data_IF_389099465992
#
_entry.id   IF_389099465992
#
_cell.length_a   1.000
_cell.length_b   1.000
_cell.length_c   1.000
_cell.angle_alpha   90.00
_cell.angle_beta   90.00
_cell.angle_gamma   90.00
#
_symmetry.space_group_name_H-M   'P 1'
#
loop_
_entity.id
_entity.type
_entity.pdbx_description
1 polymer ?
#
# COMPACT_ATOMS: atom_id res chain seq x y z
N UNK A 1 -23.72 5.78 -40.24
CA UNK A 1 -22.36 6.20 -39.47
C UNK A 1 -22.51 6.41 -37.91
N UNK A 2 -23.63 5.59 -37.21
CA UNK A 2 -23.95 5.59 -35.82
C UNK A 2 -23.38 4.38 -34.91
N UNK A 3 -23.24 3.45 -35.85
CA UNK A 3 -22.87 2.36 -35.05
C UNK A 3 -21.84 1.42 -34.82
N UNK A 4 -21.05 2.12 -35.66
CA UNK A 4 -19.51 1.87 -35.72
C UNK A 4 -19.15 2.54 -34.40
N UNK A 5 -19.17 3.48 -33.53
CA UNK A 5 -18.97 3.78 -32.19
C UNK A 5 -19.61 3.00 -31.13
N UNK A 6 -20.37 2.65 -31.37
CA UNK A 6 -20.91 1.98 -29.82
C UNK A 6 -19.87 0.79 -29.45
N UNK A 7 -19.49 0.05 -30.80
CA UNK A 7 -18.44 -1.24 -30.54
C UNK A 7 -17.47 -0.85 -29.93
N UNK A 8 -16.75 0.05 -30.61
CA UNK A 8 -15.61 0.74 -30.14
C UNK A 8 -15.65 0.57 -28.14
N UNK A 9 -16.42 1.91 -27.50
CA UNK A 9 -16.60 1.86 -26.32
C UNK A 9 -16.73 0.24 -25.50
N UNK A 10 -17.59 -0.55 -25.94
CA UNK A 10 -17.82 -1.60 -25.28
C UNK A 10 -16.46 -2.90 -25.39
N UNK A 11 -15.85 -2.43 -26.23
CA UNK A 11 -14.27 -3.86 -26.33
C UNK A 11 -13.15 -3.08 -25.30
N UNK A 12 -13.08 -2.32 -25.00
CA UNK A 12 -12.03 -1.82 -24.26
C UNK A 12 -12.63 -1.69 -22.64
N UNK A 13 -13.83 -1.36 -22.40
CA UNK A 13 -14.50 -1.49 -21.21
C UNK A 13 -14.59 -2.84 -20.22
N UNK A 14 -14.14 -3.54 -20.70
CA UNK A 14 -14.38 -5.36 -19.98
C UNK A 14 -13.23 -5.88 -19.09
N UNK A 15 -12.16 -5.16 -19.66
CA UNK A 15 -10.82 -5.27 -19.17
C UNK A 15 -10.39 -5.44 -17.52
N UNK A 16 -11.43 -4.70 -17.12
CA UNK A 16 -11.10 -4.16 -15.44
C UNK A 16 -12.37 -4.31 -15.01
N UNK A 17 -13.34 -4.92 -14.99
CA UNK A 17 -14.28 -5.92 -14.26
C UNK A 17 -13.21 -5.75 -13.15
N UNK A 18 -14.14 -5.07 -12.08
CA UNK A 18 -13.28 -5.43 -10.46
C UNK A 18 -12.46 -7.11 -10.18
N UNK A 19 -11.52 -6.83 -9.88
CA UNK A 19 -10.82 -7.82 -9.60
C UNK A 19 -11.54 -8.31 -8.23
N UNK A 20 -12.56 -9.16 -8.26
CA UNK A 20 -12.77 -9.88 -7.42
C UNK A 20 -11.74 -11.04 -7.49
N UNK A 21 -10.89 -10.43 -6.96
CA UNK A 21 -9.72 -11.78 -5.76
C UNK A 21 -10.77 -13.11 -6.19
N UNK A 22 -10.60 -14.23 -6.40
CA UNK A 22 -10.90 -15.55 -6.23
C UNK A 22 -10.36 -15.62 -5.08
N UNK A 23 -11.42 -15.87 -4.03
CA UNK A 23 -10.52 -16.37 -2.35
C UNK A 23 -10.30 -17.58 -2.72
N UNK A 24 -9.61 -18.37 -3.18
CA UNK A 24 -9.06 -19.54 -3.78
C UNK A 24 -7.69 -19.39 -3.52
N UNK A 25 -6.85 -18.83 -3.16
CA UNK A 25 -5.40 -18.61 -2.84
C UNK A 25 -5.69 -18.79 -1.55
N UNK A 26 -4.89 -20.18 -1.47
CA UNK A 26 -4.93 -20.93 -0.12
C UNK A 26 -3.62 -19.59 0.87
N UNK A 27 -4.01 -18.84 1.30
CA UNK A 27 -3.35 -18.11 2.06
C UNK A 27 -2.38 -18.95 3.29
N UNK A 28 -1.58 -19.23 3.61
CA UNK A 28 -0.66 -19.99 4.64
C UNK A 28 -0.31 -18.82 5.13
N UNK A 29 -0.75 -18.92 6.50
CA UNK A 29 -1.15 -18.41 8.02
C UNK A 29 0.65 -17.51 8.09
N UNK A 30 1.02 -16.61 8.46
CA UNK A 30 1.89 -15.80 8.28
C UNK A 30 2.92 -15.90 7.52
N UNK A 31 2.60 -16.20 6.06
CA UNK A 31 2.97 -15.99 4.83
C UNK A 31 2.95 -14.65 4.18
N UNK A 32 3.84 -13.57 3.63
CA UNK A 32 3.38 -12.83 2.81
C UNK A 32 3.22 -12.85 1.54
N UNK A 33 1.72 -12.95 0.90
CA UNK A 33 2.02 -13.37 -0.59
C UNK A 33 1.83 -11.34 -1.61
N UNK A 34 2.79 -11.61 -2.49
CA UNK A 34 2.65 -10.19 -3.10
C UNK A 34 3.47 -10.95 -4.91
N UNK A 35 3.31 -9.53 -5.57
CA UNK A 35 3.38 -9.94 -7.07
C UNK A 35 4.55 -9.67 -6.91
N UNK A 36 5.23 -10.56 -7.70
CA UNK A 36 6.81 -11.03 -7.87
C UNK A 36 7.24 -9.96 -9.14
N UNK A 37 6.39 -9.97 -9.84
CA UNK A 37 6.77 -9.28 -11.24
C UNK A 37 7.41 -7.85 -11.15
N UNK A 38 8.41 -7.16 -12.17
CA UNK A 38 9.18 -6.21 -11.91
C UNK A 38 8.56 -5.36 -13.96
N UNK A 39 8.77 -4.09 -13.84
CA UNK A 39 9.23 -3.56 -14.62
C UNK A 39 10.58 -3.78 -15.28
N UNK A 40 10.34 -3.80 -16.66
CA UNK A 40 11.62 -3.32 -17.32
C UNK A 40 11.93 -1.43 -17.16
N UNK A 41 13.37 -1.43 -17.78
CA UNK A 41 13.60 0.25 -17.48
C UNK A 41 12.84 0.86 -18.05
N UNK A 42 12.01 0.40 -19.09
CA UNK A 42 11.07 1.44 -19.88
C UNK A 42 9.75 1.32 -19.70
N UNK A 43 9.33 0.73 -17.93
CA UNK A 43 7.80 0.46 -17.83
C UNK A 43 7.13 -0.45 -18.28
N UNK A 44 7.82 -1.43 -19.58
CA UNK A 44 6.88 -2.34 -20.09
C UNK A 44 6.74 -3.37 -18.59
N UNK A 45 5.90 -3.77 -18.69
CA UNK A 45 5.20 -5.33 -17.84
C UNK A 45 5.34 -6.41 -18.69
N UNK A 46 5.83 -7.13 -18.50
CA UNK A 46 5.81 -8.67 -19.65
C UNK A 46 4.96 -9.51 -19.12
N UNK A 47 4.00 -9.70 -19.57
CA UNK A 47 2.83 -10.72 -18.83
C UNK A 47 2.77 -12.20 -19.64
N UNK A 48 3.45 -13.54 -18.49
CA UNK A 48 3.82 -14.60 -19.56
C UNK A 48 2.17 -15.30 -19.37
N UNK A 49 1.39 -15.39 -20.39
CA UNK A 49 0.52 -16.71 -20.62
C UNK A 49 0.82 -18.17 -20.58
N UNK A 50 1.06 -18.59 -19.19
CA UNK A 50 2.08 -20.17 -19.14
C UNK A 50 0.96 -20.96 -19.10
N UNK A 51 1.02 -21.69 -20.49
CA UNK A 51 -0.44 -23.01 -20.34
C UNK A 51 -0.42 -23.52 -18.94
N UNK A 52 -1.57 -24.05 -18.06
CA UNK A 52 -1.40 -25.05 -17.75
C UNK A 52 -2.12 -24.48 -15.43
N UNK A 53 -1.81 -23.38 -15.80
CA UNK A 53 -1.06 -22.91 -14.36
C UNK A 53 -2.84 -21.54 -14.33
N UNK A 54 -3.04 -21.00 -14.95
CA UNK A 54 -3.39 -19.90 -14.61
C UNK A 54 -5.08 -20.48 -15.19
N UNK A 55 -5.97 -20.31 -13.86
CA UNK A 55 -7.29 -20.04 -14.41
C UNK A 55 -7.15 -18.53 -14.76
N UNK A 56 -8.36 -18.44 -15.05
CA UNK A 56 -8.73 -17.28 -16.61
C UNK A 56 -9.00 -15.64 -15.62
N UNK A 57 -8.74 -15.77 -14.10
CA UNK A 57 -8.89 -14.68 -13.29
C UNK A 57 -7.59 -14.19 -12.59
N UNK A 58 -6.21 -14.69 -12.87
CA UNK A 58 -4.81 -14.34 -11.66
C UNK A 58 -4.03 -13.71 -12.37
N UNK A 59 -3.89 -12.75 -12.80
CA UNK A 59 -2.68 -12.14 -13.70
C UNK A 59 -1.75 -11.78 -13.22
N UNK A 60 -1.10 -12.03 -11.97
CA UNK A 60 0.36 -12.12 -11.40
C UNK A 60 0.91 -13.10 -10.86
N UNK A 61 2.33 -13.20 -11.17
CA UNK A 61 2.79 -14.26 -10.63
C UNK A 61 3.09 -14.05 -9.31
N UNK A 62 3.00 -14.67 -8.31
CA UNK A 62 2.68 -14.06 -7.13
C UNK A 62 3.97 -15.29 -6.36
N UNK A 63 4.64 -14.26 -5.53
CA UNK A 63 5.84 -15.53 -4.51
C UNK A 63 5.93 -14.77 -2.76
N UNK A 64 6.11 -15.71 -2.15
CA UNK A 64 5.94 -15.58 -0.55
C UNK A 64 6.99 -15.45 0.49
N UNK A 65 6.70 -15.08 1.32
CA UNK A 65 7.76 -15.01 2.59
C UNK A 65 7.09 -15.17 3.84
N UNK A 66 7.87 -15.21 4.47
CA UNK A 66 7.63 -15.11 6.03
C UNK A 66 7.74 -14.27 7.00
N UNK A 67 6.58 -13.36 7.56
CA UNK A 67 6.87 -12.42 8.39
C UNK A 67 7.57 -12.51 9.36
N UNK A 68 8.46 -13.69 9.56
CA UNK A 68 8.95 -13.85 10.76
C UNK A 68 10.56 -13.44 10.17
N UNK A 69 10.69 -13.54 8.94
CA UNK A 69 11.66 -13.26 8.43
C UNK A 69 12.43 -11.78 8.32
N UNK A 70 11.45 -10.50 9.19
CA UNK A 70 11.95 -9.09 8.85
C UNK A 70 11.90 -8.92 10.43
N UNK A 71 12.80 -7.90 10.63
CA UNK A 71 13.36 -7.36 12.29
C UNK A 71 11.94 -6.44 12.51
N UNK A 72 11.60 -6.55 13.77
CA UNK A 72 10.75 -5.35 13.88
C UNK A 72 11.57 -4.13 14.02
N UNK A 73 10.86 -2.67 13.83
CA UNK A 73 10.75 -1.74 13.75
C UNK A 73 11.62 -0.88 14.80
N UNK A 74 10.95 -1.23 16.37
CA UNK A 74 11.27 -1.04 17.68
C UNK A 74 12.00 -2.06 17.89
N UNK A 75 13.06 -1.78 18.40
CA UNK A 75 14.13 -2.93 19.17
C UNK A 75 13.46 -2.81 20.64
N UNK A 76 13.08 -4.62 20.34
CA UNK A 76 13.14 -4.99 21.91
C UNK A 76 11.52 -4.83 22.01
N UNK A 77 10.32 -4.75 21.27
CA UNK A 77 9.47 -4.61 20.99
C UNK A 77 8.41 -6.07 20.91
N UNK A 78 7.33 -6.09 21.43
CA UNK A 78 6.88 -8.33 21.69
C UNK A 78 5.09 -7.55 21.45
N UNK A 79 4.30 -8.40 20.77
CA UNK A 79 3.35 -8.28 20.36
C UNK A 79 2.74 -8.44 21.77
N UNK A 80 3.14 -9.14 22.92
CA UNK A 80 2.66 -8.77 24.40
C UNK A 80 2.83 -7.97 24.78
N UNK A 81 3.58 -6.56 24.47
CA UNK A 81 3.37 -5.37 24.94
C UNK A 81 2.22 -4.72 25.19
N UNK A 82 2.41 -3.86 26.38
CA UNK A 82 0.74 -3.38 26.80
C UNK A 82 0.29 -2.10 25.56
N UNK A 83 1.16 -1.14 25.40
CA UNK A 83 1.11 -0.42 24.48
C UNK A 83 2.26 -0.17 23.55
N UNK A 84 1.75 -0.09 22.32
CA UNK A 84 3.00 -0.23 20.61
C UNK A 84 1.82 0.85 19.61
N UNK A 85 3.10 1.56 19.02
CA UNK A 85 2.58 2.95 18.61
C UNK A 85 3.80 3.02 17.39
N UNK A 86 3.71 2.88 15.79
CA UNK A 86 4.41 2.59 14.82
C UNK A 86 4.91 4.37 14.40
N UNK A 87 4.09 5.67 14.55
CA UNK A 87 4.03 6.42 13.39
C UNK A 87 3.29 7.81 14.23
N UNK A 88 2.27 7.40 15.58
CA UNK A 88 2.14 8.45 16.85
C UNK A 88 1.43 7.83 17.79
N UNK A 89 1.60 8.33 19.02
CA UNK A 89 1.29 7.92 20.41
C UNK A 89 0.04 8.87 20.73
N UNK A 90 -0.69 10.04 19.75
CA UNK A 90 -1.63 10.65 19.97
C UNK A 90 -2.41 11.00 19.00
N UNK A 91 -3.23 11.68 19.14
CA UNK A 91 -4.40 12.33 18.59
C UNK A 91 -4.01 13.42 17.93
N UNK A 92 -3.20 13.94 18.93
CA UNK A 92 -2.71 16.02 18.52
C UNK A 92 -1.30 15.63 17.89
N UNK A 93 -0.13 14.27 18.16
CA UNK A 93 0.66 13.81 17.25
C UNK A 93 0.10 13.62 15.48
N UNK A 94 -0.68 12.85 15.83
CA UNK A 94 -1.04 12.28 14.43
C UNK A 94 -2.22 13.49 13.58
N UNK A 95 -2.74 14.81 13.97
CA UNK A 95 -3.32 15.33 13.12
C UNK A 95 -3.24 16.46 12.48
N UNK A 96 -1.30 16.19 13.20
CA UNK A 96 -0.34 17.29 12.40
C UNK A 96 0.35 16.03 11.40
N UNK A 97 0.51 15.07 10.99
CA UNK A 97 0.61 14.62 9.88
C UNK A 97 0.37 14.80 8.84
N UNK A 98 1.36 15.13 7.85
CA UNK A 98 0.78 15.42 6.27
C UNK A 98 -0.07 14.48 5.39
N UNK A 99 0.41 13.44 5.74
CA UNK A 99 -0.41 12.39 5.48
C UNK A 99 -1.57 12.81 5.66
N UNK A 100 -2.31 13.08 7.21
CA UNK A 100 -3.85 13.02 7.87
C UNK A 100 -4.23 14.04 7.25
N UNK A 101 -3.93 15.22 6.69
CA UNK A 101 -4.64 16.52 5.91
C UNK A 101 -5.17 16.08 4.98
N UNK A 102 -6.74 17.01 4.97
CA UNK A 102 -7.40 16.73 3.95
C UNK A 102 -7.20 16.78 2.40
N UNK A 103 -7.27 15.96 1.65
CA UNK A 103 -6.84 16.86 0.27
C UNK A 103 -7.77 18.10 -0.52
N UNK A 104 -6.75 18.51 -1.19
CA UNK A 104 -7.45 20.03 -1.69
C UNK A 104 -8.29 19.48 -2.95
N UNK A 105 -9.14 20.26 -3.22
CA UNK A 105 -10.25 20.39 -4.01
C UNK A 105 -9.68 19.85 -5.81
N UNK A 106 -8.22 20.54 -5.69
CA UNK A 106 -7.96 19.76 -6.89
C UNK A 106 -7.25 18.22 -7.00
N UNK A 107 -6.78 18.06 -6.24
CA UNK A 107 -6.37 16.59 -6.03
C UNK A 107 -7.61 15.77 -6.04
N UNK A 108 -8.80 15.97 -5.67
CA UNK A 108 -9.83 15.15 -5.55
C UNK A 108 -10.34 14.65 -6.87
N UNK A 109 -9.87 15.75 -7.94
CA UNK A 109 -10.50 15.82 -9.35
C UNK A 109 -9.56 14.69 -9.89
N UNK A 110 -8.51 14.59 -9.46
CA UNK A 110 -7.96 13.32 -9.99
C UNK A 110 -8.56 11.47 -9.31
N UNK A 111 -9.35 10.76 -10.70
CA UNK A 111 -10.06 9.55 -9.72
C UNK A 111 -9.20 8.67 -9.01
N UNK A 112 -8.05 8.75 -9.36
CA UNK A 112 -7.10 7.97 -8.93
C UNK A 112 -6.41 8.17 -7.21
N UNK A 113 -6.02 9.35 -7.28
CA UNK A 113 -5.95 10.02 -6.08
C UNK A 113 -7.26 9.59 -5.09
N UNK A 114 -8.19 10.49 -5.21
CA UNK A 114 -9.83 10.15 -4.71
C UNK A 114 -9.47 8.22 -3.83
N UNK A 115 -9.29 7.24 -5.11
CA UNK A 115 -9.37 6.05 -4.96
C UNK A 115 -8.82 5.76 -4.09
N UNK A 116 -7.38 6.36 -4.16
CA UNK A 116 -6.26 5.26 -3.46
C UNK A 116 -6.59 6.08 -1.73
N UNK A 117 -6.86 7.37 -1.55
CA UNK A 117 -6.80 7.60 -0.74
C UNK A 117 -8.31 7.45 0.23
N UNK A 118 -9.44 7.20 -0.33
CA UNK A 118 -10.52 6.81 0.22
C UNK A 118 -10.59 5.19 0.54
N UNK A 119 -9.84 4.04 -0.40
CA UNK A 119 -9.56 3.08 -0.52
C UNK A 119 -8.10 2.71 0.88
N UNK A 120 -7.83 3.79 1.63
CA UNK A 120 -6.80 3.27 2.71
C UNK A 120 -4.73 3.55 1.92
N UNK A 121 -4.95 2.98 0.52
CA UNK A 121 -3.69 3.17 0.00
C UNK A 121 -2.65 4.34 -0.07
N UNK A 122 -3.33 5.50 -0.24
CA UNK A 122 -2.59 6.94 0.15
C UNK A 122 -1.80 6.72 1.51
N UNK A 123 -3.22 6.99 2.79
CA UNK A 123 -2.38 6.95 4.15
C UNK A 123 -1.28 5.39 3.95
N UNK A 124 -1.85 4.43 3.90
CA UNK A 124 -0.70 3.54 4.15
C UNK A 124 0.72 3.35 3.49
N UNK A 125 0.89 4.24 2.22
CA UNK A 125 2.01 4.56 1.79
C UNK A 125 2.48 5.58 2.65
N UNK A 126 1.55 7.05 3.02
CA UNK A 126 2.42 8.21 3.99
C UNK A 126 2.75 7.83 5.27
N UNK A 127 1.82 6.86 5.85
CA UNK A 127 2.28 6.32 7.32
C UNK A 127 3.57 5.47 7.40
N UNK A 128 3.41 4.48 5.95
CA UNK A 128 4.81 3.84 6.10
C UNK A 128 6.29 4.18 6.02
N UNK A 129 6.00 5.48 5.15
CA UNK A 129 7.27 6.21 5.10
C UNK A 129 7.67 6.97 6.37
N UNK A 130 6.89 7.45 7.19
CA UNK A 130 7.14 7.83 8.77
C UNK A 130 7.38 6.56 9.55
N UNK A 131 6.80 5.39 9.22
CA UNK A 131 7.53 4.36 10.31
C UNK A 131 8.74 3.68 10.15
N UNK A 132 9.06 3.48 8.55
CA UNK A 132 10.22 2.75 8.14
C UNK A 132 11.23 3.66 7.26
N UNK A 133 11.26 4.71 7.18
CA UNK A 133 12.07 6.11 6.73
C UNK A 133 12.17 7.30 7.06
N UNK A 134 11.47 7.40 8.52
CA UNK A 134 11.16 8.49 9.70
C UNK A 134 10.52 9.92 8.22
N UNK A 135 9.97 9.64 7.36
CA UNK A 135 9.77 11.19 6.63
C UNK A 135 8.03 11.40 6.82
N UNK A 136 8.11 12.56 7.00
CA UNK A 136 6.64 12.92 7.73
C UNK A 136 6.12 13.59 6.23
N UNK A 137 5.06 12.76 5.11
CA UNK A 137 4.68 13.38 3.61
C UNK A 137 3.31 13.08 3.52
N UNK A 138 3.12 13.66 2.23
CA UNK A 138 1.42 13.64 1.48
C UNK A 138 2.49 13.02 0.55
N UNK A 139 1.95 11.71 0.15
CA UNK A 139 2.15 10.73 -0.91
C UNK A 139 1.82 11.47 -2.38
N UNK A 140 2.83 11.66 -3.14
CA UNK A 140 2.17 12.07 -4.76
C UNK A 140 2.09 10.58 -5.20
N UNK A 141 0.71 10.74 -5.41
CA UNK A 141 0.24 9.82 -6.01
C UNK A 141 0.30 9.65 -7.63
N UNK A 142 0.19 11.03 -8.45
CA UNK A 142 0.99 11.29 -9.53
C UNK A 142 2.53 11.12 -9.66
N UNK A 143 2.83 11.37 -9.14
CA UNK A 143 4.33 11.24 -9.22
C UNK A 143 5.15 8.87 -9.82
N UNK A 144 3.63 8.56 -8.58
CA UNK A 144 3.94 6.84 -9.50
C UNK A 144 2.90 6.44 -10.43
N UNK A 145 2.03 7.69 -11.00
CA UNK A 145 1.20 7.38 -12.32
C UNK A 145 2.24 7.27 -13.68
N UNK A 146 3.06 8.64 -13.76
CA UNK A 146 3.85 9.42 -14.39
C UNK A 146 5.38 8.37 -14.43
N UNK A 147 5.47 7.67 -13.81
CA UNK A 147 6.87 6.92 -13.91
C UNK A 147 6.37 5.52 -13.70
N UNK A 148 4.71 4.57 -13.80
CA UNK A 148 4.48 3.65 -13.76
C UNK A 148 4.82 2.99 -15.18
N UNK A 149 3.73 1.89 -15.12
CA UNK A 149 2.94 1.06 -15.82
C UNK A 149 2.79 1.31 -17.22
N UNK A 150 3.75 1.67 -18.49
CA UNK A 150 3.43 2.36 -19.81
C UNK A 150 2.88 1.35 -21.11
N UNK A 151 3.13 -0.02 -20.69
CA UNK A 151 3.05 -0.80 -22.12
C UNK A 151 2.29 -2.03 -20.79
N UNK A 152 1.49 -2.74 -21.38
CA UNK A 152 1.79 -4.33 -20.94
C UNK A 152 1.86 -5.18 -22.05
N UNK A 153 2.71 -6.12 -21.77
CA UNK A 153 2.92 -7.13 -23.06
C UNK A 153 2.97 -8.44 -22.71
N UNK A 154 2.01 -9.10 -23.71
CA UNK A 154 1.53 -10.44 -23.62
C UNK A 154 2.67 -11.58 -24.22
N UNK A 155 3.01 -12.43 -23.64
CA UNK A 155 3.86 -13.38 -24.27
C UNK A 155 3.16 -14.49 -24.16
N UNK A 156 3.47 -15.68 -25.06
CA UNK A 156 3.10 -17.00 -25.00
C UNK A 156 1.38 -17.37 -24.91
N UNK A 157 0.59 -16.39 -25.57
CA UNK A 157 -0.82 -16.41 -25.66
C UNK A 157 -1.07 -17.49 -26.08
N UNK A 158 -2.20 -18.27 -25.52
CA UNK A 158 -2.68 -19.59 -26.26
C UNK A 158 -3.75 -19.07 -27.81
N UNK A 159 -3.86 -20.26 -28.37
CA UNK A 159 -4.24 -19.34 -29.88
C UNK A 159 -5.25 -19.36 -30.02
N UNK A 160 -6.49 -19.78 -28.54
CA UNK A 160 -7.76 -19.57 -28.37
C UNK A 160 -7.58 -18.30 -27.97
N UNK A 161 -6.91 -17.68 -26.96
CA UNK A 161 -7.46 -16.10 -26.66
C UNK A 161 -6.58 -15.45 -27.74
N UNK A 162 -5.67 -15.16 -28.48
CA UNK A 162 -5.24 -14.59 -29.35
C UNK A 162 -5.59 -14.50 -30.71
N UNK A 163 -6.48 -15.21 -30.84
CA UNK A 163 -7.69 -15.31 -32.31
C UNK A 163 -9.24 -14.88 -31.41
N UNK A 164 -9.24 -14.24 -30.42
CA UNK A 164 -9.81 -13.74 -30.01
C UNK A 164 -10.41 -12.10 -30.78
N UNK A 165 -11.42 -11.88 -31.46
CA UNK A 165 -11.22 -10.43 -31.99
C UNK A 165 -11.37 -9.09 -30.81
N UNK A 166 -9.92 -8.79 -31.22
CA UNK A 166 -9.79 -7.25 -30.41
C UNK A 166 -8.76 -7.67 -29.04
N UNK A 167 -8.60 -8.92 -29.62
CA UNK A 167 -7.52 -9.21 -28.63
C UNK A 167 -5.80 -8.50 -29.19
N UNK A 168 -5.09 -8.00 -28.41
CA UNK A 168 -3.74 -6.96 -28.38
C UNK A 168 -3.28 -7.58 -27.59
N UNK A 169 -1.86 -8.18 -27.98
CA UNK A 169 -0.84 -8.45 -27.69
C UNK A 169 0.21 -7.66 -26.63
N UNK A 170 0.11 -6.19 -27.04
CA UNK A 170 0.24 -5.38 -26.59
C UNK A 170 -0.60 -4.08 -26.07
N UNK A 171 -0.48 -3.78 -24.85
CA UNK A 171 -1.55 -2.64 -24.09
C UNK A 171 -0.50 -1.47 -24.11
N UNK A 172 -0.73 -0.17 -24.49
CA UNK A 172 -0.33 0.69 -23.94
C UNK A 172 -1.68 1.42 -22.58
N UNK A 173 -0.59 1.95 -21.27
CA UNK A 173 -1.57 2.41 -20.07
C UNK A 173 -1.17 3.57 -20.37
N UNK A 174 -2.34 4.23 -20.68
CA UNK A 174 -2.59 5.87 -20.48
C UNK A 174 -2.14 6.73 -18.77
N UNK A 175 -1.06 7.25 -18.52
CA UNK A 175 -0.43 7.94 -17.60
C UNK A 175 -1.60 9.00 -17.19
N UNK A 176 -2.67 8.91 -17.12
CA UNK A 176 -3.75 9.69 -17.14
C UNK A 176 -4.46 10.04 -15.01
N UNK A 177 -4.97 10.31 -15.13
CA UNK A 177 -5.94 10.48 -13.44
C UNK A 177 -7.39 9.59 -13.51
N UNK A 178 -7.01 8.74 -15.04
CA UNK A 178 -8.68 7.94 -15.06
C UNK A 178 -8.22 6.41 -13.98
N UNK A 179 -9.09 5.84 -13.34
CA UNK A 179 -9.16 5.03 -12.71
C UNK A 179 -9.28 3.89 -13.31
N UNK A 180 -9.89 3.52 -14.44
CA UNK A 180 -10.08 2.82 -15.36
C UNK A 180 -8.76 2.53 -15.82
N UNK A 181 -7.49 3.16 -15.91
CA UNK A 181 -6.07 3.00 -16.54
C UNK A 181 -5.39 2.75 -15.52
N UNK A 182 -5.63 2.94 -14.10
CA UNK A 182 -4.62 2.45 -13.20
C UNK A 182 -5.30 1.87 -11.97
N UNK A 183 -4.24 0.32 -12.34
CA UNK A 183 -4.87 -0.87 -11.05
C UNK A 183 -3.92 -0.34 -9.55
N UNK A 184 -4.12 -0.55 -8.95
CA UNK A 184 -3.36 -1.35 -8.01
C UNK A 184 -1.86 -1.71 -7.58
N UNK A 185 -2.15 -2.75 -8.39
CA UNK A 185 -0.46 -3.10 -9.03
C UNK A 185 0.31 -2.63 -9.78
N UNK A 186 -0.20 -1.74 -10.66
CA UNK A 186 0.26 -0.60 -11.19
C UNK A 186 1.54 0.29 -10.14
N UNK A 187 0.58 0.83 -8.99
CA UNK A 187 0.86 1.60 -8.13
C UNK A 187 2.05 0.98 -7.49
N UNK A 188 1.99 -0.65 -7.37
CA UNK A 188 2.85 -1.39 -6.09
C UNK A 188 3.73 -1.63 -7.66
N UNK A 189 4.09 -1.86 -8.43
CA UNK A 189 4.72 -1.58 -9.59
C UNK A 189 5.76 -0.31 -9.40
N UNK A 190 5.19 0.56 -9.60
CA UNK A 190 5.60 2.16 -9.93
C UNK A 190 6.27 1.93 -8.33
N UNK A 191 6.05 1.69 -7.26
CA UNK A 191 6.76 2.18 -5.59
C UNK A 191 7.82 1.61 -5.61
N UNK A 192 8.34 0.12 -6.08
CA UNK A 192 8.56 -0.82 -6.52
C UNK A 192 9.84 -0.03 -7.12
N UNK A 193 9.76 0.09 -8.28
CA UNK A 193 11.04 0.90 -8.59
C UNK A 193 11.41 1.97 -8.78
N UNK A 194 10.61 3.02 -8.18
CA UNK A 194 10.24 4.69 -8.54
C UNK A 194 10.52 4.77 -7.12
N UNK A 195 10.00 4.38 -6.15
CA UNK A 195 9.85 5.10 -4.96
C UNK A 195 8.61 6.04 -5.01
N UNK A 196 8.44 6.58 -3.72
CA UNK A 196 7.21 7.69 -3.61
C UNK A 196 7.83 9.06 -3.05
N UNK A 197 7.62 10.47 -3.91
CA UNK A 197 8.06 11.23 -3.16
C UNK A 197 6.95 12.00 -2.57
N UNK A 198 7.11 13.39 -1.97
CA UNK A 198 6.37 14.60 -1.14
C UNK A 198 5.28 15.26 -2.28
N UNK A 199 4.28 15.65 -1.90
CA UNK A 199 3.59 16.19 -2.82
C UNK A 199 4.27 18.01 -3.31
N UNK A 200 4.86 18.22 -2.03
CA UNK A 200 5.32 19.14 -1.99
C UNK A 200 6.83 19.59 -3.04
N UNK A 201 7.29 18.29 -3.73
CA UNK A 201 8.07 18.24 -4.87
C UNK A 201 7.06 18.09 -6.34
N UNK A 202 6.54 16.97 -6.09
CA UNK A 202 5.36 16.40 -7.50
C UNK A 202 3.85 16.73 -6.72
N UNK A 203 3.26 18.27 -6.91
CA UNK A 203 1.38 17.88 -6.27
C UNK A 203 0.85 17.07 -7.08
N UNK A 204 -0.09 16.70 -6.13
CA UNK A 204 -1.75 15.55 -6.68
C UNK A 204 -2.37 16.64 -7.53
N UNK A 205 -2.16 17.66 -8.15
CA UNK A 205 -2.96 18.47 -8.88
C UNK A 205 -3.00 17.80 -10.28
N UNK A 206 -1.66 17.26 -11.00
CA UNK A 206 -1.86 16.72 -12.36
C UNK A 206 -0.41 15.81 -12.09
N UNK A 207 -1.09 14.89 -12.92
CA UNK A 207 0.16 14.27 -13.83
C UNK A 207 1.22 14.84 -14.70
N UNK A 208 2.24 14.80 -13.78
CA UNK A 208 3.22 15.41 -14.46
C UNK A 208 3.93 14.53 -15.43
N UNK A 209 4.42 16.01 -16.87
CA UNK A 209 5.17 14.40 -17.58
C UNK A 209 7.03 14.36 -17.96
N UNK A 210 6.96 15.09 -16.56
CA UNK A 210 8.64 15.13 -16.52
C UNK A 210 9.33 14.78 -14.89
N UNK A 211 10.42 14.42 -14.64
CA UNK A 211 10.52 13.59 -13.80
C UNK A 211 11.56 14.73 -12.92
N UNK A 212 10.70 15.80 -12.38
CA UNK A 212 11.28 16.51 -11.60
C UNK A 212 10.59 17.26 -10.75
N UNK A 213 10.35 18.01 -9.91
CA UNK A 213 9.57 18.95 -8.93
C UNK A 213 9.25 19.58 -9.62
N UNK A 214 8.12 20.63 -9.07
CA UNK A 214 7.28 21.76 -9.84
C UNK A 214 7.95 22.58 -9.91
N UNK A 215 9.22 22.87 -9.48
CA UNK A 215 10.41 24.09 -9.47
C UNK A 215 11.06 23.91 -10.52
N UNK A 216 10.76 22.83 -11.19
CA UNK A 216 11.91 22.43 -11.98
C UNK A 216 13.34 21.93 -11.58
N UNK A 217 13.15 21.41 -10.23
CA UNK A 217 14.43 20.95 -9.44
C UNK A 217 14.79 19.32 -9.50
N UNK A 218 15.78 18.66 -9.63
CA UNK A 218 15.63 17.68 -9.31
C UNK A 218 15.00 16.93 -8.24
N UNK A 219 14.23 15.96 -8.54
CA UNK A 219 13.85 15.00 -7.37
C UNK A 219 14.98 14.46 -6.59
N UNK A 220 14.87 15.20 -5.29
CA UNK A 220 16.30 14.93 -4.35
C UNK A 220 15.90 13.85 -3.42
N UNK A 221 14.94 13.65 -3.05
CA UNK A 221 14.40 12.37 -2.08
C UNK A 221 13.46 11.34 -2.62
N UNK A 222 13.84 10.42 -2.50
CA UNK A 222 12.48 9.23 -2.63
C UNK A 222 12.58 8.30 -1.94
N UNK A 223 10.96 7.78 -1.32
CA UNK A 223 10.79 7.08 -0.63
C UNK A 223 10.57 5.67 -0.71
N UNK A 224 10.79 4.59 0.10
CA UNK A 224 10.27 3.20 -0.30
C UNK A 224 10.63 2.61 -1.64
N UNK A 225 11.63 3.13 -2.15
CA UNK A 225 11.92 2.41 -3.69
C UNK A 225 12.63 0.81 -3.38
N UNK A 226 11.88 -0.11 -3.84
CA UNK A 226 12.51 -1.33 -3.62
C UNK A 226 11.16 -2.06 -2.62
N UNK A 227 10.05 -1.28 -2.04
CA UNK A 227 9.36 -1.89 -1.39
C UNK A 227 8.26 -2.68 -2.35
N UNK A 228 7.05 -3.32 -2.04
CA UNK A 228 5.66 -3.98 -2.39
C UNK A 228 4.91 -3.87 -1.81
N UNK A 229 3.60 -3.70 -2.32
CA UNK A 229 2.37 -4.46 -1.61
C UNK A 229 2.41 -5.63 -1.21
N UNK A 230 2.19 -6.50 0.00
CA UNK A 230 2.21 -7.82 0.53
C UNK A 230 0.56 -7.88 1.16
N UNK A 231 0.18 -8.71 0.91
CA UNK A 231 -0.73 -9.40 1.26
C UNK A 231 -0.54 -10.48 2.01
N UNK A 232 -1.36 -10.72 3.17
CA UNK A 232 -1.48 -12.06 4.22
C UNK A 232 -3.26 -11.98 4.75
N UNK A 233 -3.01 -14.02 4.25
CA UNK A 233 -4.54 -14.45 5.48
C UNK A 233 -4.06 -14.92 6.54
N UNK A 234 -5.66 -15.43 6.66
CA UNK A 234 -5.72 -16.12 7.95
C UNK A 234 -5.19 -15.60 9.18
N UNK A 235 -5.55 -13.85 8.89
CA UNK A 235 -4.95 -13.10 9.90
C UNK A 235 -5.90 -12.88 11.21
N UNK A 236 -5.10 -13.09 12.37
CA UNK A 236 -5.96 -12.67 13.42
C UNK A 236 -5.00 -11.65 14.80
N UNK A 237 -5.26 -11.47 16.08
CA UNK A 237 -4.68 -10.19 16.61
C UNK A 237 -2.85 -10.34 16.40
N UNK A 238 -2.48 -11.66 16.97
CA UNK A 238 -1.05 -12.23 17.23
C UNK A 238 -0.51 -11.52 15.36
N UNK A 239 -1.09 -12.10 14.44
CA UNK A 239 -0.48 -11.82 12.84
C UNK A 239 -0.82 -10.24 12.67
N UNK A 240 -1.56 -9.10 12.98
CA UNK A 240 -1.83 -8.04 12.98
C UNK A 240 -0.73 -7.55 13.52
N UNK A 241 -0.25 -7.78 14.89
CA UNK A 241 0.47 -7.50 15.81
C UNK A 241 2.02 -7.57 15.12
N UNK A 242 2.15 -8.63 14.17
CA UNK A 242 3.55 -8.78 14.30
C UNK A 242 3.66 -7.62 12.82
N UNK A 243 2.89 -7.74 12.08
CA UNK A 243 2.64 -7.16 10.65
C UNK A 243 3.44 -5.55 10.98
N UNK A 244 2.16 -5.01 12.12
CA UNK A 244 2.34 -3.63 12.61
C UNK A 244 3.73 -3.38 13.27
N UNK A 245 4.80 -4.80 13.94
CA UNK A 245 6.08 -4.19 14.69
C UNK A 245 7.17 -4.04 13.44
N UNK A 246 6.78 -5.07 12.52
CA UNK A 246 7.67 -5.03 11.25
C UNK A 246 7.46 -4.02 10.46
N UNK A 247 6.50 -3.71 9.89
CA UNK A 247 6.02 -2.87 9.03
C UNK A 247 5.42 -1.62 9.08
N UNK A 248 5.15 -1.07 10.49
CA UNK A 248 4.87 -0.14 11.16
C UNK A 248 3.70 0.29 10.79
N UNK A 249 2.39 -0.31 9.33
CA UNK A 249 1.23 -0.18 9.83
C UNK A 249 0.69 -1.22 8.56
N UNK A 250 -0.63 -1.54 8.53
CA UNK A 250 -1.36 -2.53 8.06
C UNK A 250 -2.76 -1.92 7.99
N UNK A 251 -2.87 -2.69 6.84
CA UNK A 251 -4.80 -1.60 6.51
C UNK A 251 -5.44 -3.32 6.39
N UNK A 252 -6.51 -3.38 7.37
CA UNK A 252 -7.67 -4.89 7.28
C UNK A 252 -8.61 -4.01 7.30
N UNK A 253 -9.68 -4.88 7.49
CA UNK A 253 -10.96 -4.40 6.97
C UNK A 253 -11.68 -4.96 8.72
N UNK A 254 -12.54 -4.91 8.86
CA UNK A 254 -13.44 -5.34 10.66
C UNK A 254 -15.20 -5.39 10.20
N UNK A 255 -15.69 -6.14 10.42
CA UNK A 255 -17.22 -6.01 10.63
C UNK A 255 -17.49 -5.69 11.54
N UNK A 256 -18.64 -4.34 12.03
CA UNK A 256 -19.40 -4.30 13.00
C UNK A 256 -21.17 -4.61 12.72
N UNK A 257 -21.63 -4.90 13.67
CA UNK A 257 -23.06 -5.13 13.80
C UNK A 257 -23.84 -3.97 14.09
N UNK A 258 -24.73 -3.61 13.11
CA UNK A 258 -25.27 -2.27 13.08
C UNK A 258 -26.57 -2.65 14.28
N UNK A 259 -27.52 -4.11 14.03
CA UNK A 259 -28.53 -4.22 14.35
C UNK A 259 -29.17 -3.75 14.05
N UNK A 260 -29.30 -3.15 12.80
CA UNK A 260 -30.93 -2.06 12.12
C UNK A 260 -30.93 -2.08 10.69
N UNK A 261 -29.86 -2.55 9.83
CA UNK A 261 -29.76 -3.08 8.16
C UNK A 261 -29.94 -4.53 8.22
N UNK A 262 -30.41 -4.98 6.83
CA UNK A 262 -29.90 -6.40 5.89
C UNK A 262 -29.02 -6.18 4.69
N UNK A 263 -27.80 -6.57 4.54
CA UNK A 263 -27.07 -7.54 6.35
C UNK A 263 -27.15 -6.87 7.00
N UNK A 264 -26.79 -7.37 8.36
CA UNK A 264 -27.02 -6.58 9.80
C UNK A 264 -25.54 -6.17 10.50
N UNK A 265 -25.11 -5.75 9.39
CA UNK A 265 -23.04 -5.47 9.40
C UNK A 265 -22.83 -4.70 8.70
N UNK A 266 -21.94 -3.46 8.66
CA UNK A 266 -21.05 -2.55 7.97
C UNK A 266 -20.14 -2.97 8.27
N UNK A 267 -19.19 -3.31 6.93
CA UNK A 267 -18.00 -4.11 6.73
C UNK A 267 -17.09 -2.12 6.32
N UNK A 268 -15.90 -2.00 7.83
CA UNK A 268 -15.08 -0.92 7.10
C UNK A 268 -13.83 -1.36 7.50
N UNK A 269 -13.10 -0.49 6.60
CA UNK A 269 -11.43 -0.65 6.59
C UNK A 269 -10.58 0.44 7.53
N UNK A 270 -9.73 0.22 8.10
CA UNK A 270 -8.87 1.10 8.90
C UNK A 270 -6.82 0.50 8.41
N UNK A 271 -6.29 1.73 8.93
CA UNK A 271 -5.15 1.77 8.71
C UNK A 271 -4.77 1.59 10.05
N UNK A 272 -4.24 0.31 10.57
CA UNK A 272 -3.84 0.07 11.98
C UNK A 272 -1.98 0.76 12.30
N UNK A 273 -1.32 1.21 12.70
CA UNK A 273 -0.51 1.56 13.46
C UNK A 273 -0.13 1.27 14.78
N UNK A 274 -1.10 0.68 15.51
CA UNK A 274 -0.44 0.49 17.26
C UNK A 274 -1.60 -0.39 17.75
N UNK A 275 -1.42 -0.54 18.68
CA UNK A 275 -2.49 -0.89 20.11
C UNK A 275 -2.06 -0.33 21.19
N UNK A 276 -3.00 -0.33 22.41
CA UNK A 276 -2.85 -0.02 23.42
C UNK A 276 -3.85 -0.46 24.54
N UNK A 277 -3.44 -0.39 25.87
CA UNK A 277 -4.04 -1.33 26.79
C UNK A 277 -4.85 -0.19 27.96
N UNK A 278 -6.15 -0.46 27.70
CA UNK A 278 -7.27 0.76 28.67
C UNK A 278 -7.95 -0.07 29.73
N UNK A 279 -7.89 0.44 30.59
CA UNK A 279 -8.26 -0.06 31.97
C UNK A 279 -6.98 -0.61 32.70
N UNK A 280 -7.20 -1.72 34.27
CA UNK A 280 -6.10 -1.88 35.13
C UNK A 280 -6.36 -3.51 35.89
N UNK A 281 -5.57 -4.55 35.78
CA UNK A 281 -5.77 -5.55 36.64
C UNK A 281 -6.74 -6.62 35.55
N UNK A 282 -8.09 -7.32 35.88
CA UNK A 282 -8.53 -8.14 34.88
C UNK A 282 -9.43 -7.69 34.33
N UNK A 283 -9.36 -6.10 34.64
CA UNK A 283 -10.47 -5.42 33.34
C UNK A 283 -9.99 -4.70 32.60
N UNK A 284 -8.83 -4.76 32.01
CA UNK A 284 -7.88 -4.15 31.44
C UNK A 284 -8.06 -5.05 30.06
N UNK A 285 -8.18 -4.25 29.00
CA UNK A 285 -8.45 -4.59 27.56
C UNK A 285 -7.89 -4.14 26.61
N UNK A 286 -7.82 -4.55 25.47
CA UNK A 286 -6.68 -4.00 24.45
C UNK A 286 -7.39 -3.51 23.40
N UNK A 287 -7.27 -2.04 22.92
CA UNK A 287 -7.87 -1.76 21.40
C UNK A 287 -6.65 -1.61 20.46
N UNK A 288 -7.20 -1.57 19.15
CA UNK A 288 -6.78 -1.27 17.80
C UNK A 288 -6.16 0.21 17.99
N UNK A 289 -4.82 0.92 17.57
CA UNK A 289 -4.72 2.34 17.39
C UNK A 289 -4.22 2.38 16.12
N UNK A 290 -5.29 3.31 14.76
CA UNK A 290 -4.94 3.38 13.49
C UNK A 290 -5.92 4.32 13.14
N UNK A 291 -5.98 4.70 11.90
CA UNK A 291 -6.35 5.50 11.40
C UNK A 291 -7.87 5.21 10.20
N UNK A 292 -8.88 5.67 10.46
CA UNK A 292 -9.89 5.48 9.70
C UNK A 292 -10.40 6.44 8.58
N UNK A 293 -10.91 6.77 7.14
CA UNK A 293 -11.04 7.71 6.43
C UNK A 293 -12.84 7.57 6.73
N UNK A 294 -12.48 9.67 6.80
CA UNK A 294 -14.28 10.00 7.00
C UNK A 294 -14.50 10.83 6.29
N UNK A 295 -15.47 10.79 5.67
CA UNK A 295 -16.12 10.83 4.35
C UNK A 295 -16.85 12.24 4.42
N UNK A 296 -17.35 13.04 5.99
CA UNK A 296 -17.38 14.02 6.09
C UNK A 296 -16.81 14.98 5.80
N UNK A 297 -15.72 15.02 6.65
CA UNK A 297 -14.36 15.80 6.41
C UNK A 297 -13.24 15.71 5.28
N UNK A 298 -13.50 14.71 5.08
CA UNK A 298 -12.33 14.25 3.87
C UNK A 298 -11.09 13.76 4.42
N UNK A 299 -10.79 13.08 4.82
CA UNK A 299 -9.57 12.94 5.90
C UNK A 299 -9.58 11.95 6.64
N UNK A 300 -8.26 11.58 7.12
CA UNK A 300 -7.85 10.65 7.96
C UNK A 300 -8.24 10.33 9.83
N UNK A 301 -8.99 10.13 10.59
CA UNK A 301 -9.12 10.38 11.72
C UNK A 301 -8.79 9.41 12.72
N UNK A 302 -8.36 9.79 13.42
CA UNK A 302 -7.96 8.76 14.67
C UNK A 302 -8.38 7.94 15.40
N UNK A 303 -8.29 6.38 15.15
CA UNK A 303 -9.18 5.40 16.14
C UNK A 303 -8.43 4.44 17.46
N UNK A 304 -8.55 4.50 18.44
CA UNK A 304 -8.01 3.74 19.61
C UNK A 304 -8.82 3.48 20.26
N UNK A 305 -9.95 3.75 20.63
CA UNK A 305 -11.13 2.90 21.51
C UNK A 305 -12.40 2.50 21.09
N UNK A 306 -12.92 2.49 19.70
CA UNK A 306 -13.57 1.64 18.90
C UNK A 306 -13.74 0.33 18.30
N UNK A 307 -12.26 0.31 18.25
CA UNK A 307 -11.56 -1.38 17.95
C UNK A 307 -11.19 -1.98 19.00
N UNK A 308 -12.04 -3.09 19.67
CA UNK A 308 -11.27 -3.74 20.83
C UNK A 308 -10.27 -5.43 19.84
N UNK A 309 -9.44 -5.66 20.24
CA UNK A 309 -8.81 -6.20 19.86
C UNK A 309 -9.45 -7.33 19.35
N UNK A 310 -9.99 -7.98 20.12
CA UNK A 310 -11.21 -9.13 19.86
C UNK A 310 -12.36 -9.14 18.80
N UNK A 311 -11.90 -7.82 18.25
CA UNK A 311 -13.06 -7.63 17.18
C UNK A 311 -13.05 -8.76 16.10
N UNK A 312 -14.29 -9.36 15.52
CA UNK A 312 -13.71 -9.79 14.05
C UNK A 312 -13.57 -9.02 12.76
N UNK A 313 -12.70 -9.61 12.44
CA UNK A 313 -11.64 -9.14 11.25
C UNK A 313 -13.05 -9.18 10.24
N UNK A 314 -13.42 -8.50 9.01
CA UNK A 314 -14.89 -8.57 7.93
C UNK A 314 -14.02 -9.54 6.64
N UNK A 315 -12.87 -9.58 6.84
CA UNK A 315 -11.65 -10.57 6.22
C UNK A 315 -10.60 -11.17 6.98
N UNK A 316 -10.32 -12.49 6.60
CA UNK A 316 -8.71 -13.19 6.86
C UNK A 316 -8.03 -11.92 6.58
N UNK A 317 -7.63 -11.20 5.69
CA UNK A 317 -6.63 -10.96 5.40
C UNK A 317 -6.36 -9.13 5.80
N UNK A 318 -5.24 -9.33 5.72
CA UNK A 318 -3.97 -7.54 5.72
C UNK A 318 -3.13 -7.12 4.91
N UNK A 319 -3.19 -6.08 4.15
CA UNK A 319 -2.21 -5.81 3.84
C UNK A 319 -1.26 -4.66 3.92
N UNK A 320 -0.23 -4.28 3.34
CA UNK A 320 0.76 -3.58 3.84
C UNK A 320 1.52 -3.19 2.51
N UNK A 321 2.88 -2.62 2.66
CA UNK A 321 3.94 -2.02 2.52
C UNK A 321 5.64 -2.67 2.93
N UNK A 322 6.19 -3.61 2.67
CA UNK A 322 7.38 -3.93 3.20
C UNK A 322 8.70 -3.67 1.77
N UNK A 323 9.52 -4.01 2.23
CA UNK A 323 11.13 -4.27 1.50
C UNK A 323 11.36 -5.56 1.12
N UNK A 324 10.89 -5.92 -0.35
CA UNK A 324 10.89 -7.08 -0.85
C UNK A 324 12.52 -7.73 -1.52
N UNK A 325 13.69 -7.04 -0.89
CA UNK A 325 15.00 -7.75 -1.52
C UNK A 325 15.49 -7.77 0.02
N UNK A 326 16.52 -8.72 -0.50
CA UNK A 326 17.18 -9.75 0.74
C UNK A 326 18.07 -8.64 1.48
N UNK A 327 17.90 -8.95 3.17
CA UNK A 327 18.19 -8.10 4.11
C UNK A 327 18.34 -6.59 4.43
N UNK A 328 16.70 -6.66 4.93
CA UNK A 328 16.99 -5.12 5.41
C UNK A 328 18.28 -4.73 6.29
N UNK A 329 19.78 -5.10 6.19
CA UNK A 329 20.40 -4.44 6.36
C UNK A 329 20.39 -2.80 7.12
N UNK A 330 19.44 -2.11 7.94
CA UNK A 330 18.97 -1.04 8.51
C UNK A 330 20.57 -0.79 8.50
N UNK A 331 21.21 0.69 8.08
CA UNK A 331 22.32 1.35 8.33
C UNK A 331 21.85 1.92 10.28
N UNK A 332 22.46 0.49 11.08
CA UNK A 332 22.52 0.98 12.34
C UNK A 332 24.25 1.24 12.32
N UNK A 333 24.35 1.45 11.54
CA UNK A 333 25.99 1.86 11.22
C UNK A 333 26.60 3.58 11.29
N UNK A 334 25.09 4.44 11.66
CA UNK A 334 25.02 6.20 12.19
C UNK A 334 25.39 6.22 13.18
N UNK A 335 25.06 5.55 14.00
CA UNK A 335 25.01 5.73 15.19
C UNK A 335 26.54 4.49 16.16
N UNK A 336 26.84 4.05 15.70
CA UNK A 336 27.96 3.41 16.06
C UNK A 336 29.36 4.39 15.59
N UNK A 337 29.11 4.61 14.07
CA UNK A 337 30.82 5.76 13.78
C UNK A 337 30.74 7.00 14.47
N UNK A 338 29.77 7.50 14.90
CA UNK A 338 30.11 8.50 15.73
C UNK A 338 30.27 8.01 17.33
N UNK A 339 30.02 7.42 17.82
CA UNK A 339 30.01 6.99 19.20
C UNK A 339 31.52 6.28 19.32
N UNK A 340 32.21 5.21 18.60
CA UNK A 340 33.48 4.87 18.37
C UNK A 340 34.24 5.64 17.91
N UNK A 341 34.10 6.23 17.07
CA UNK A 341 35.12 7.17 16.10
C UNK A 341 35.96 8.61 16.52
N UNK A 342 34.89 9.05 16.63
CA UNK A 342 34.68 10.50 17.72
C UNK A 342 35.65 10.56 19.47
N UNK A 343 36.02 9.69 20.18
CA UNK A 343 36.79 9.43 20.83
C UNK A 343 38.20 9.13 20.67
N UNK A 344 38.22 7.74 19.59
CA UNK A 344 39.31 7.39 19.16
C UNK A 344 40.47 8.57 18.30
N UNK A 345 39.83 9.78 17.52
CA UNK A 345 40.49 10.45 16.86
C UNK A 345 40.84 11.78 17.97
N UNK A 346 40.28 11.83 19.50
CA UNK A 346 40.50 12.83 19.90
C UNK A 346 41.56 12.56 21.14
N UNK A 347 41.71 11.44 20.82
CA UNK A 347 42.72 10.57 21.78
C UNK A 347 44.43 10.20 20.91
N UNK A 348 44.61 11.25 19.92
CA UNK A 348 45.62 10.90 18.68
C UNK A 348 45.86 12.69 17.61
N UNK A 349 45.34 13.58 18.68
CA UNK A 349 45.61 15.09 18.33
C UNK A 349 45.59 15.83 19.81
#
# INVERSE_FOLDING_TARGET
MLLILALAALSSGRLFSSEKFKTNQDFVKGEIQYVADTLTSKGVYNYDYVQGEQKINNTFVYATKKIDEYEVLIANSKETDANYYSIADSKATFDKLKTTQPLTADEIKCAVINRTYTGNLYGCIGYTVLAVEDGDIAPSITHLIANGVTQIKYTNVPKEISSIPGFEATIDIPHDCSAANTGYSFLDMSIHKNGVVDTSCVPNSAVPTDNKCSDSTKIKTTYLKGFRWGDVGQVDAEILKKLIQRFGVTVTRFRFQTGIAEPPYIDASAILFGWRTVGEGEAAKQYWVGAAYDIETLKYEWVDDLLPIEQPLSTSTATFLFKSGVSAVRAALGVFAAAVLLPAVALFL
#
